data_IF_487316587733
#
_entry.id   IF_487316587733
#
_cell.length_a   1.000
_cell.length_b   1.000
_cell.length_c   1.000
_cell.angle_alpha   90.00
_cell.angle_beta   90.00
_cell.angle_gamma   90.00
#
_symmetry.space_group_name_H-M   'P 1'
#
loop_
_entity.id
_entity.type
_entity.pdbx_description
1 polymer ?
#
# COMPACT_ATOMS: atom_id res chain seq x y z
N UNK A 1 39.68 -5.77 13.24
CA UNK A 1 38.49 -5.03 13.78
C UNK A 1 37.06 -4.91 12.86
N UNK A 2 36.36 -6.13 13.21
CA UNK A 2 35.00 -6.14 12.65
C UNK A 2 34.03 -5.58 12.94
N UNK A 3 33.42 -4.41 12.59
CA UNK A 3 31.86 -3.52 13.17
C UNK A 3 31.02 -4.54 12.73
N UNK A 4 30.59 -4.72 13.96
CA UNK A 4 29.39 -5.54 14.34
C UNK A 4 28.49 -4.66 13.93
N UNK A 5 27.81 -5.50 12.30
CA UNK A 5 26.58 -5.21 11.92
C UNK A 5 25.39 -4.87 13.09
N UNK A 6 25.13 -3.30 13.17
CA UNK A 6 23.98 -3.17 14.41
C UNK A 6 22.93 -3.96 13.83
N UNK A 7 22.19 -4.43 14.74
CA UNK A 7 21.03 -5.56 14.87
C UNK A 7 19.84 -5.16 13.73
N UNK A 8 19.38 -5.21 13.21
CA UNK A 8 18.03 -4.54 12.22
C UNK A 8 16.72 -4.79 13.56
N UNK A 9 15.71 -3.20 13.57
CA UNK A 9 15.38 -3.43 14.52
C UNK A 9 14.35 -3.77 14.29
N UNK A 10 13.55 -4.72 15.16
CA UNK A 10 12.41 -5.61 14.44
C UNK A 10 11.16 -4.51 14.02
N UNK A 11 10.68 -5.21 12.66
CA UNK A 11 9.64 -5.14 12.10
C UNK A 11 8.41 -4.38 13.20
N UNK A 12 7.65 -3.47 13.20
CA UNK A 12 6.65 -3.09 14.19
C UNK A 12 5.70 -2.83 13.23
N UNK A 13 4.61 -3.88 13.29
CA UNK A 13 3.25 -4.15 12.56
C UNK A 13 2.03 -2.78 13.15
N UNK A 14 1.65 -2.34 12.36
CA UNK A 14 0.81 -1.27 12.71
C UNK A 14 -0.64 -1.71 12.08
N UNK A 15 -1.62 -1.01 12.75
CA UNK A 15 -2.94 -1.31 12.10
C UNK A 15 -3.83 -0.43 10.77
N UNK A 16 -4.66 -0.71 10.53
CA UNK A 16 -5.27 -0.02 9.38
C UNK A 16 -5.43 1.34 10.13
N UNK A 17 -6.24 1.63 10.93
CA UNK A 17 -6.84 2.60 11.71
C UNK A 17 -5.85 3.47 12.26
N UNK A 18 -4.58 3.19 12.58
CA UNK A 18 -3.23 3.78 13.26
C UNK A 18 -2.85 5.06 11.89
N UNK A 19 -3.03 4.45 10.34
CA UNK A 19 -2.83 5.60 9.43
C UNK A 19 -3.01 6.84 9.25
N UNK A 20 -2.12 7.88 9.26
CA UNK A 20 -2.52 8.87 9.48
C UNK A 20 -1.85 9.84 7.99
N UNK A 21 -3.14 10.99 7.60
CA UNK A 21 -1.85 11.97 6.27
C UNK A 21 -0.37 11.86 6.47
N UNK A 22 0.17 11.53 4.88
CA UNK A 22 1.94 12.26 5.03
C UNK A 22 2.83 11.42 5.87
N UNK A 23 2.30 10.15 6.30
CA UNK A 23 3.09 9.40 7.17
C UNK A 23 3.71 8.09 6.29
N UNK A 24 4.95 7.96 6.55
CA UNK A 24 5.62 6.50 6.24
C UNK A 24 6.68 5.59 6.61
N UNK A 25 6.56 4.75 6.19
CA UNK A 25 7.70 3.37 6.73
C UNK A 25 6.74 2.26 7.86
N UNK A 26 5.50 1.87 6.85
CA UNK A 26 4.22 1.27 7.92
C UNK A 26 4.57 0.14 7.58
N UNK A 27 3.99 -1.09 8.36
CA UNK A 27 4.67 -2.41 7.73
C UNK A 27 2.85 -2.98 8.62
N UNK A 28 1.93 -3.72 8.05
CA UNK A 28 1.09 -3.77 7.87
C UNK A 28 0.69 -5.51 7.36
N UNK A 29 -0.43 -6.14 8.34
CA UNK A 29 -1.04 -7.50 7.52
C UNK A 29 -2.50 -7.14 7.18
N UNK A 30 -2.55 -7.19 5.97
CA UNK A 30 -4.15 -6.98 5.55
C UNK A 30 -4.38 -7.94 4.60
N UNK A 31 -5.95 -8.08 4.01
CA UNK A 31 -6.95 -8.62 3.48
C UNK A 31 -7.04 -8.12 2.38
N UNK A 32 -6.77 -8.87 0.89
CA UNK A 32 -7.28 -8.19 -0.06
C UNK A 32 -8.91 -8.29 -0.41
N UNK A 33 -9.27 -7.39 -0.51
CA UNK A 33 -10.75 -8.00 -0.96
C UNK A 33 -11.26 -7.67 -2.47
N UNK A 34 -10.69 -6.32 -2.66
CA UNK A 34 -10.93 -6.22 -4.51
C UNK A 34 -10.11 -5.84 -5.10
N UNK A 35 -9.60 -6.06 -5.90
CA UNK A 35 -8.84 -5.40 -7.08
C UNK A 35 -8.95 -5.17 -8.31
N UNK A 36 -8.77 -4.16 -8.63
CA UNK A 36 -9.43 -3.19 -10.10
C UNK A 36 -8.09 -2.82 -10.91
N UNK A 37 -7.86 -3.75 -12.26
CA UNK A 37 -7.00 -3.27 -12.97
C UNK A 37 -7.63 -1.37 -13.06
N UNK A 38 -6.64 -0.38 -13.33
CA UNK A 38 -6.93 0.62 -13.56
C UNK A 38 -6.50 1.70 -14.94
N UNK A 39 -5.10 0.72 -14.83
CA UNK A 39 -3.83 1.57 -15.79
C UNK A 39 -3.29 0.49 -16.39
N UNK A 40 -3.46 0.03 -17.67
CA UNK A 40 -3.00 -0.78 -18.46
C UNK A 40 -2.44 0.05 -19.53
N UNK A 41 -0.90 0.08 -19.79
CA UNK A 41 -0.66 1.00 -20.51
C UNK A 41 0.66 0.61 -21.22
N UNK A 42 0.93 -0.09 -22.57
CA UNK A 42 2.04 -0.28 -23.07
C UNK A 42 2.83 1.29 -23.21
N UNK A 43 3.98 1.15 -23.32
CA UNK A 43 4.64 2.75 -23.30
C UNK A 43 4.78 3.01 -24.57
N UNK A 44 3.75 4.01 -25.25
CA UNK A 44 4.35 4.71 -26.04
C UNK A 44 5.68 4.62 -27.00
N UNK A 45 6.16 4.45 -28.33
CA UNK A 45 7.03 4.99 -28.46
C UNK A 45 8.43 3.83 -28.02
N UNK A 46 7.86 2.83 -27.32
CA UNK A 46 9.15 1.92 -26.97
C UNK A 46 9.24 0.89 -28.07
N UNK A 47 10.46 0.66 -28.41
CA UNK A 47 10.68 -0.02 -29.61
C UNK A 47 9.96 -1.60 -28.85
N UNK A 48 9.46 -2.48 -29.75
CA UNK A 48 9.15 -3.76 -29.49
C UNK A 48 10.37 -4.68 -29.13
N UNK A 49 10.50 -4.36 -27.46
CA UNK A 49 11.83 -5.27 -27.22
C UNK A 49 11.83 -5.59 -25.78
N UNK A 50 12.89 -6.46 -24.97
CA UNK A 50 13.04 -6.40 -23.68
C UNK A 50 12.68 -5.68 -22.52
N UNK A 51 12.96 -3.89 -23.07
CA UNK A 51 12.44 -3.57 -21.85
C UNK A 51 11.16 -2.29 -22.07
N UNK A 52 10.34 -2.83 -22.33
CA UNK A 52 8.98 -2.26 -22.90
C UNK A 52 8.26 -3.01 -22.35
N UNK A 53 8.59 -2.89 -20.45
CA UNK A 53 7.55 -3.47 -19.24
C UNK A 53 6.16 -2.60 -19.08
N UNK A 54 4.87 -2.92 -19.77
CA UNK A 54 3.81 -2.20 -19.72
C UNK A 54 3.63 -1.39 -18.10
N UNK A 55 3.37 -0.25 -18.21
CA UNK A 55 2.76 0.22 -16.63
C UNK A 55 1.83 -0.43 -16.42
N UNK A 56 1.62 -1.02 -15.28
CA UNK A 56 0.09 -1.78 -14.88
C UNK A 56 0.15 -0.78 -13.71
N UNK A 57 -1.50 -0.68 -13.22
CA UNK A 57 -2.09 -0.06 -11.92
C UNK A 57 -3.21 -0.55 -11.74
N UNK A 58 -2.99 -1.21 -10.50
CA UNK A 58 -4.34 -1.34 -10.03
C UNK A 58 -4.89 -0.81 -8.40
N UNK A 59 -5.74 -0.84 -8.74
CA UNK A 59 -6.45 -0.17 -7.29
C UNK A 59 -7.36 -1.54 -6.40
N UNK A 60 -6.65 -1.45 -5.33
CA UNK A 60 -6.83 -2.18 -4.56
C UNK A 60 -7.47 -2.16 -3.54
N UNK A 61 -9.05 -2.71 -2.80
CA UNK A 61 -9.39 -2.45 -1.35
C UNK A 61 -8.29 -3.74 -0.36
N UNK A 62 -7.84 -2.83 0.35
CA UNK A 62 -7.23 -3.72 1.34
C UNK A 62 -7.64 -3.53 3.06
N UNK A 63 -7.68 -4.62 4.17
CA UNK A 63 -7.82 -4.05 5.04
C UNK A 63 -7.62 -5.17 6.19
N UNK A 64 -7.65 -4.75 7.39
CA UNK A 64 -7.89 -5.48 8.85
C UNK A 64 -9.08 -5.28 9.39
N UNK A 65 -8.77 -6.11 11.09
CA UNK A 65 -10.51 -5.85 11.75
C UNK A 65 -10.37 -4.63 12.03
N UNK A 66 -9.79 -3.58 11.66
CA UNK A 66 -9.67 -2.61 12.07
C UNK A 66 -10.68 -1.14 11.26
N UNK A 67 -9.63 -1.47 9.75
CA UNK A 67 -10.49 -0.78 8.92
C UNK A 67 -9.95 -1.04 7.58
N UNK A 68 -10.48 -0.29 6.83
CA UNK A 68 -9.93 -1.06 5.21
C UNK A 68 -9.14 0.62 4.41
N UNK A 69 -8.45 0.25 3.78
CA UNK A 69 -7.96 1.50 2.82
C UNK A 69 -7.82 1.21 1.17
N UNK A 70 -7.65 1.93 0.31
CA UNK A 70 -7.49 1.57 -1.07
C UNK A 70 -5.80 1.51 -1.39
N UNK A 71 -5.66 0.49 -1.82
CA UNK A 71 -3.75 0.70 -2.37
C UNK A 71 -3.70 0.80 -3.59
N UNK A 72 -2.42 1.20 -3.75
CA UNK A 72 -2.20 1.26 -5.02
C UNK A 72 -1.45 0.81 -5.63
N UNK A 73 -1.18 -0.58 -6.22
CA UNK A 73 -0.75 -1.80 -6.75
C UNK A 73 -0.15 -1.22 -7.93
N UNK A 74 1.71 -1.63 -8.29
CA UNK A 74 2.14 -1.18 -9.71
C UNK A 74 2.75 -2.24 -10.15
N UNK A 75 2.74 -2.63 -10.93
CA UNK A 75 3.63 -2.97 -12.41
C UNK A 75 2.97 -5.04 -11.33
N UNK A 76 4.36 -5.45 -11.36
CA UNK A 76 4.49 -6.65 -10.49
C UNK A 76 3.46 -6.95 -9.36
N UNK A 77 3.47 -6.09 -8.63
CA UNK A 77 2.36 -6.13 -7.21
C UNK A 77 0.91 -6.19 -7.74
N UNK A 78 0.94 -6.13 -8.73
CA UNK A 78 -0.87 -5.99 -9.29
C UNK A 78 -1.21 -7.79 -8.87
N UNK A 79 0.16 -8.17 -9.62
CA UNK A 79 -0.15 -9.91 -9.47
C UNK A 79 0.07 -11.07 -8.07
N UNK A 80 0.48 -10.01 -7.34
CA UNK A 80 0.12 -10.08 -5.78
C UNK A 80 -0.90 -9.79 -5.15
N UNK A 81 -1.83 -8.77 -5.58
CA UNK A 81 -2.89 -8.01 -4.77
C UNK A 81 -4.10 -8.79 -5.51
N UNK A 82 -3.95 -10.38 -5.21
CA UNK A 82 -5.21 -11.01 -5.37
C UNK A 82 -6.58 -10.56 -4.58
N UNK A 83 -7.69 -10.40 -4.72
CA UNK A 83 -8.75 -10.45 -4.55
C UNK A 83 -8.77 -11.96 -3.01
N UNK A 84 -9.15 -12.18 -1.77
CA UNK A 84 -8.99 -12.92 -1.14
C UNK A 84 -7.59 -13.49 -0.33
N UNK A 85 -6.92 -12.59 -1.04
CA UNK A 85 -5.59 -13.18 -0.24
C UNK A 85 -5.04 -12.26 0.78
N UNK A 86 -4.16 -12.94 1.73
CA UNK A 86 -3.68 -12.30 2.62
C UNK A 86 -2.34 -11.38 2.12
N UNK A 87 -2.06 -10.56 2.96
CA UNK A 87 -0.32 -10.08 2.19
C UNK A 87 0.33 -9.48 2.99
N UNK A 88 1.54 -9.43 3.23
CA UNK A 88 2.16 -8.35 4.53
C UNK A 88 3.09 -7.36 3.21
N UNK A 89 2.82 -5.95 3.42
CA UNK A 89 3.38 -4.90 3.05
C UNK A 89 4.22 -4.33 3.77
N UNK A 90 4.82 -4.38 3.44
CA UNK A 90 6.35 -3.69 4.56
C UNK A 90 6.65 -2.11 3.49
N UNK A 91 7.07 -1.51 4.74
CA UNK A 91 7.63 -0.04 4.39
C UNK A 91 6.99 0.37 3.36
N UNK A 92 5.21 1.01 3.87
CA UNK A 92 4.06 1.27 3.20
C UNK A 92 4.20 2.61 3.32
N UNK A 93 3.84 3.79 2.51
CA UNK A 93 3.46 5.05 2.83
C UNK A 93 1.65 5.65 2.49
N UNK A 94 1.57 6.61 3.21
CA UNK A 94 0.50 6.74 3.06
C UNK A 94 0.48 8.08 1.92
N UNK A 95 0.15 7.59 0.19
CA UNK A 95 -0.39 8.99 -0.61
C UNK A 95 -1.69 9.53 -0.65
N UNK A 96 -1.51 11.02 -0.24
CA UNK A 96 -2.83 11.61 -0.20
C UNK A 96 -3.46 12.11 -2.11
N UNK A 97 -4.29 11.91 -1.92
CA UNK A 97 -5.22 11.51 -3.32
C UNK A 97 -6.36 12.15 -3.68
N UNK A 98 -6.50 13.39 -4.23
CA UNK A 98 -7.95 14.32 -3.96
C UNK A 98 -8.13 14.33 -2.51
N UNK A 99 -7.41 14.93 -1.54
CA UNK A 99 -8.00 14.88 -0.36
C UNK A 99 -8.29 13.85 0.55
N UNK A 100 -7.54 12.33 -0.42
CA UNK A 100 -8.07 11.34 0.48
C UNK A 100 -6.94 10.66 0.46
N UNK A 101 -6.71 9.57 1.91
CA UNK A 101 -5.53 8.68 1.69
C UNK A 101 -5.44 7.63 0.83
N UNK A 102 -4.96 7.36 0.66
CA UNK A 102 -4.35 5.79 0.14
C UNK A 102 -2.94 5.11 -0.13
N UNK A 103 -2.74 3.94 0.28
CA UNK A 103 -1.76 3.10 0.68
C UNK A 103 -1.20 2.81 -0.36
N UNK A 104 0.63 2.91 -0.40
CA UNK A 104 1.28 2.62 -1.18
C UNK A 104 2.77 1.91 -0.82
N UNK A 105 3.38 1.24 -1.66
CA UNK A 105 4.23 0.61 -1.27
C UNK A 105 5.71 1.88 -1.52
N UNK A 106 6.68 1.77 -0.71
CA UNK A 106 7.46 2.72 -1.02
C UNK A 106 8.95 1.86 -1.43
N UNK A 107 9.92 2.71 -2.27
CA UNK A 107 10.99 2.30 -3.18
C UNK A 107 11.25 1.41 -2.41
N UNK A 108 11.59 1.27 -1.08
CA UNK A 108 12.80 0.45 -0.34
C UNK A 108 11.60 -0.96 0.11
N UNK A 109 10.18 -0.90 -0.16
CA UNK A 109 9.24 -1.37 0.25
C UNK A 109 8.91 -3.13 -0.25
N UNK A 110 8.19 -3.51 -0.15
CA UNK A 110 7.93 -4.72 -0.55
C UNK A 110 6.11 -5.46 -0.04
N UNK A 111 5.93 -6.41 -1.09
CA UNK A 111 4.55 -7.06 -0.91
C UNK A 111 4.95 -8.73 -0.46
N UNK A 112 4.78 -9.48 0.06
CA UNK A 112 4.71 -10.99 0.82
C UNK A 112 3.42 -11.45 1.30
N UNK A 113 3.10 -12.31 0.16
CA UNK A 113 1.74 -13.45 0.13
C UNK A 113 2.28 -14.02 1.09
N UNK A 114 1.08 -14.23 2.59
CA UNK A 114 1.31 -15.08 3.62
C UNK A 114 -0.02 -15.68 3.65
N UNK A 115 0.09 -16.58 4.34
CA UNK A 115 -1.11 -17.73 5.06
C UNK A 115 -2.23 -17.19 5.44
N UNK A 116 -3.81 -16.91 4.71
CA UNK A 116 -5.09 -16.62 5.22
C UNK A 116 -4.95 -15.93 6.63
N UNK A 117 -5.21 -14.78 6.82
CA UNK A 117 -5.82 -14.46 8.31
C UNK A 117 -7.19 -14.57 8.81
N UNK A 118 -7.04 -14.92 9.95
CA UNK A 118 -8.19 -15.17 10.28
C UNK A 118 -9.18 -14.50 10.65
N UNK A 119 -8.94 -12.98 10.87
CA UNK A 119 -9.53 -11.73 10.64
C UNK A 119 -10.75 -11.66 9.94
N UNK A 120 -11.46 -10.84 10.26
CA UNK A 120 -12.60 -10.43 9.21
C UNK A 120 -12.40 -8.80 8.56
N UNK A 121 -12.43 -8.32 8.04
CA UNK A 121 -11.90 -6.72 7.63
C UNK A 121 -13.05 -6.18 8.35
N UNK A 122 -12.51 -4.94 8.63
CA UNK A 122 -13.91 -3.67 8.97
C UNK A 122 -14.23 -2.92 8.20
N UNK A 123 -15.48 -3.43 7.13
CA UNK A 123 -15.53 -2.56 5.67
C UNK A 123 -15.59 -1.24 6.11
N UNK A 124 -16.64 -1.32 7.19
CA UNK A 124 -17.21 0.08 7.27
C UNK A 124 -16.74 1.02 7.70
N UNK A 125 -15.23 1.17 8.12
CA UNK A 125 -14.05 2.20 8.47
C UNK A 125 -13.14 2.30 7.39
N UNK A 126 -13.91 2.56 6.33
CA UNK A 126 -12.96 2.55 5.24
C UNK A 126 -12.45 4.21 5.12
N UNK A 127 -11.09 4.33 5.24
CA UNK A 127 -10.04 5.95 5.80
C UNK A 127 -10.20 6.31 4.01
N UNK A 128 -9.90 5.83 2.94
CA UNK A 128 -10.34 6.39 1.46
C UNK A 128 -11.27 7.01 1.58
N UNK A 129 -12.03 6.91 2.39
CA UNK A 129 -13.51 7.41 1.83
C UNK A 129 -13.90 8.53 2.84
N UNK A 130 -12.43 8.67 4.07
CA UNK A 130 -12.41 10.18 4.53
C UNK A 130 -11.63 11.43 3.96
N UNK A 131 -12.04 12.47 3.58
CA UNK A 131 -11.43 13.59 3.23
C UNK A 131 -10.43 14.36 4.25
N UNK A 132 -9.43 14.59 4.31
CA UNK A 132 -8.57 15.57 4.38
C UNK A 132 -7.74 16.88 3.91
N UNK A 133 -8.17 17.76 4.65
CA UNK A 133 -7.97 19.45 4.34
C UNK A 133 -6.46 19.75 4.91
N UNK A 134 -5.40 20.37 3.91
CA UNK A 134 -4.54 20.76 4.44
C UNK A 134 -4.65 22.36 5.08
N UNK A 135 -4.88 22.16 6.21
CA UNK A 135 -4.60 23.45 7.62
C UNK A 135 -3.22 23.89 7.42
N UNK A 136 -2.91 25.25 6.61
CA UNK A 136 -1.84 25.67 7.15
C UNK A 136 -2.07 26.51 8.42
N UNK A 137 -1.85 26.53 9.64
CA UNK A 137 -1.37 27.46 10.81
C UNK A 137 -0.33 28.44 10.31
N UNK A 138 -0.57 29.79 10.25
CA UNK A 138 0.25 30.48 10.39
C UNK A 138 0.31 31.11 11.57
N UNK A 139 1.25 31.07 12.07
CA UNK A 139 2.05 31.27 13.02
C UNK A 139 1.85 33.03 13.29
N UNK A 140 0.60 33.15 14.49
CA UNK A 140 0.56 35.11 14.88
C UNK A 140 1.22 35.29 15.57
#
# INVERSE_FOLDING_TARGET
MATAAAGKRKPVFVKVDQLKPGTAGHTLVAKVLSSKTVLQKGRPGAAAGPAARPTRIAECLIGDETGCILFTARNEQVDLMKPDSTVIIRNAKIDMFKGSMRLAVDKWGRIEVTEPASFNVKEDNNLSLVEYELVNVSEE
#
